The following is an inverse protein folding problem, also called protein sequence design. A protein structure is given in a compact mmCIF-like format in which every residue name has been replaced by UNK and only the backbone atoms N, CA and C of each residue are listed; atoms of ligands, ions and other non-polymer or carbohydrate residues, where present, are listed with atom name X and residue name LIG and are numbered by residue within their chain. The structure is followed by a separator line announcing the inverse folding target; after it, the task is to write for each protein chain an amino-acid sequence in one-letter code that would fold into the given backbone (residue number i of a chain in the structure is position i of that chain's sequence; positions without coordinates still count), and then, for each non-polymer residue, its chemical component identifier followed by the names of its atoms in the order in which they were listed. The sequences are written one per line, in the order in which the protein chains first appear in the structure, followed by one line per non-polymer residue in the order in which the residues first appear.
data_IF_627783082819
#
_entry.id   IF_627783082819
#
_cell.length_a   1.000
_cell.length_b   1.000
_cell.length_c   1.000
_cell.angle_alpha   90.00
_cell.angle_beta   90.00
_cell.angle_gamma   90.00
#
_symmetry.space_group_name_H-M   'P 1'
#
loop_
_entity.id
_entity.type
_entity.pdbx_description
1 polymer ?
#
# COMPACT_ATOMS: atom_id res chain seq x y z
N UNK A 1 0.40 -22.11 25.59
CA UNK A 1 0.33 -20.93 25.02
C UNK A 1 -0.89 -20.90 24.13
N UNK A 2 -1.92 -19.45 24.14
CA UNK A 2 -2.84 -19.69 23.27
C UNK A 2 -2.95 -19.21 21.91
N UNK A 3 -1.96 -19.07 21.44
CA UNK A 3 -1.46 -18.90 19.80
C UNK A 3 -1.53 -17.56 19.27
N UNK A 4 -0.95 -17.12 18.24
CA UNK A 4 -1.07 -15.37 17.76
C UNK A 4 -2.57 -14.83 17.62
N UNK A 5 -3.90 -15.72 17.13
CA UNK A 5 -4.85 -15.28 17.14
C UNK A 5 -5.66 -14.55 18.65
N UNK A 6 -5.46 -15.55 19.64
CA UNK A 6 -5.31 -15.07 21.17
C UNK A 6 -4.91 -13.76 21.57
N UNK A 7 -3.46 -13.62 21.29
CA UNK A 7 -2.60 -12.38 21.35
C UNK A 7 -3.51 -11.09 20.56
N UNK A 8 -3.82 -11.33 19.14
CA UNK A 8 -4.70 -10.24 18.64
C UNK A 8 -5.95 -9.73 19.40
N UNK A 9 -6.45 -11.04 19.61
CA UNK A 9 -7.79 -10.66 20.17
C UNK A 9 -7.52 -9.67 21.91
N UNK A 10 -6.60 -10.25 22.45
CA UNK A 10 -5.65 -9.67 23.73
C UNK A 10 -5.10 -8.20 23.28
N UNK A 11 -4.73 -7.99 22.21
CA UNK A 11 -4.50 -6.30 21.89
C UNK A 11 -5.26 -5.25 21.71
N UNK A 12 -6.69 -6.44 21.02
CA UNK A 12 -8.24 -5.39 20.43
C UNK A 12 -8.21 -4.97 21.80
N UNK A 13 -8.43 -5.70 23.06
CA UNK A 13 -9.21 -5.44 23.89
C UNK A 13 -8.37 -4.09 25.12
N UNK A 14 -6.99 -4.58 24.63
CA UNK A 14 -6.17 -3.83 25.56
C UNK A 14 -6.16 -2.28 25.07
N UNK A 15 -5.80 -2.12 23.76
CA UNK A 15 -5.85 -0.73 22.99
C UNK A 15 -7.23 0.08 23.32
N UNK A 16 -8.35 -1.01 23.23
CA UNK A 16 -9.57 -0.15 23.61
C UNK A 16 -9.95 0.12 24.72
N UNK A 17 -9.33 -0.65 26.09
CA UNK A 17 -9.42 -0.22 27.65
C UNK A 17 -8.83 1.04 27.66
N UNK A 18 -7.64 0.66 27.03
CA UNK A 18 -6.47 2.15 27.42
C UNK A 18 -7.11 3.16 26.89
N UNK A 19 -8.05 3.41 25.43
CA UNK A 19 -8.36 4.44 25.25
C UNK A 19 -9.67 4.61 25.62
N UNK A 20 -10.87 4.35 25.80
CA UNK A 20 -11.75 4.46 26.91
C UNK A 20 -11.31 5.17 28.24
N UNK A 21 -10.56 4.61 28.88
CA UNK A 21 -9.54 5.46 29.92
C UNK A 21 -8.98 6.76 29.74
N UNK A 22 -8.68 6.90 28.76
CA UNK A 22 -8.70 8.42 28.24
C UNK A 22 -9.84 9.10 27.72
N UNK A 23 -10.60 8.78 27.99
CA UNK A 23 -12.00 8.91 27.20
C UNK A 23 -11.98 9.40 25.72
N UNK A 24 -11.05 8.43 24.94
CA UNK A 24 -11.15 8.75 23.57
C UNK A 24 -12.07 7.85 22.86
N UNK A 25 -13.21 7.97 21.91
CA UNK A 25 -14.14 7.18 21.34
C UNK A 25 -13.72 7.20 19.70
N UNK A 26 -12.53 5.28 19.57
CA UNK A 26 -12.53 5.11 18.03
C UNK A 26 -13.09 3.82 17.76
N UNK A 27 -13.64 4.27 16.45
CA UNK A 27 -14.25 2.63 15.87
C UNK A 27 -13.61 1.53 15.96
N UNK A 28 -13.88 0.79 16.46
CA UNK A 28 -13.35 -0.97 16.62
C UNK A 28 -12.21 -1.57 15.07
N UNK A 29 -12.37 -1.00 14.23
CA UNK A 29 -12.24 -1.21 13.01
C UNK A 29 -11.33 -0.58 12.60
N UNK A 30 -10.58 0.51 13.07
CA UNK A 30 -9.20 0.89 13.02
C UNK A 30 -8.48 0.44 14.01
N UNK A 31 -8.42 -0.33 15.14
CA UNK A 31 -7.73 -1.07 16.64
C UNK A 31 -7.40 -2.84 15.80
N UNK A 32 -8.84 -3.12 15.39
CA UNK A 32 -8.77 -4.29 14.54
C UNK A 32 -7.71 -4.16 13.16
N UNK A 33 -7.89 -2.93 12.41
CA UNK A 33 -6.76 -2.80 11.51
C UNK A 33 -5.01 -3.15 12.02
N UNK A 34 -5.13 -2.12 13.30
CA UNK A 34 -3.52 -2.22 13.81
C UNK A 34 -3.46 -3.48 14.38
N UNK A 35 -4.63 -4.18 15.33
CA UNK A 35 -4.06 -5.68 15.68
C UNK A 35 -3.58 -6.64 14.65
N UNK A 36 -4.48 -6.90 13.15
CA UNK A 36 -4.13 -7.54 12.07
C UNK A 36 -2.76 -7.22 11.67
N UNK A 37 -2.28 -5.80 11.47
CA UNK A 37 -1.18 -5.62 10.68
C UNK A 37 0.28 -5.91 11.81
N UNK A 38 -0.15 -5.82 13.36
CA UNK A 38 0.87 -6.33 14.09
C UNK A 38 0.75 -7.86 14.54
N UNK A 39 -0.17 -8.97 14.06
CA UNK A 39 -0.47 -10.15 13.93
C UNK A 39 0.04 -10.82 12.97
N UNK A 40 -0.48 -10.30 11.07
CA UNK A 40 -0.21 -10.76 10.24
C UNK A 40 1.20 -11.60 9.86
N UNK A 41 2.09 -11.80 10.16
CA UNK A 41 3.48 -12.79 10.22
C UNK A 41 2.88 -13.87 11.14
N UNK A 42 2.48 -14.06 11.50
CA UNK A 42 2.24 -14.97 12.98
C UNK A 42 3.02 -14.87 13.81
N UNK A 43 3.22 -13.95 14.00
CA UNK A 43 4.53 -13.08 15.38
C UNK A 43 3.64 -12.20 15.68
N UNK A 44 4.02 -11.49 17.09
CA UNK A 44 3.81 -10.11 17.33
C UNK A 44 5.15 -8.95 16.93
N UNK A 45 4.35 -8.57 16.25
CA UNK A 45 4.94 -7.00 15.79
C UNK A 45 5.08 -5.40 16.44
N UNK A 46 6.03 -5.58 16.90
CA UNK A 46 6.16 -4.00 17.05
C UNK A 46 6.23 -2.69 16.00
N UNK A 47 5.14 -1.88 16.52
CA UNK A 47 4.82 -0.79 15.13
C UNK A 47 6.63 0.28 15.47
N UNK A 48 6.94 0.05 14.21
CA UNK A 48 8.77 0.90 14.28
C UNK A 48 9.29 0.00 13.55
N UNK A 49 10.83 0.58 13.39
CA UNK A 49 11.80 -0.08 12.05
C UNK A 49 11.97 -1.36 12.69
N UNK A 50 11.99 -1.91 14.23
CA UNK A 50 12.60 -3.29 14.17
C UNK A 50 11.03 -4.54 14.10
N UNK A 51 9.92 -3.72 13.56
CA UNK A 51 9.20 -4.82 13.40
C UNK A 51 8.20 -4.54 11.98
N UNK A 52 6.66 -3.48 12.09
CA UNK A 52 6.13 -3.13 10.57
C UNK A 52 6.84 -2.57 9.62
N UNK A 53 7.51 -1.47 9.70
CA UNK A 53 7.94 -0.55 9.08
C UNK A 53 9.50 -0.82 8.51
N UNK A 54 10.28 -1.56 9.56
CA UNK A 54 11.54 -2.19 8.40
C UNK A 54 11.17 -3.82 7.81
N UNK A 55 10.43 -4.26 7.96
CA UNK A 55 9.92 -5.67 7.39
C UNK A 55 9.43 -4.96 5.63
N UNK A 56 8.96 -3.97 5.46
CA UNK A 56 8.62 -3.53 4.42
C UNK A 56 9.39 -3.99 3.17
N UNK A 57 8.86 -4.72 2.18
CA UNK A 57 10.36 -4.50 0.57
C UNK A 57 10.69 -3.67 0.38
N UNK A 58 9.93 -2.73 0.20
CA UNK A 58 10.70 -1.32 -0.68
C UNK A 58 11.60 -1.07 0.13
N UNK A 59 13.23 -0.70 -0.31
CA UNK A 59 14.30 -0.28 -0.07
C UNK A 59 13.48 1.55 0.25
N UNK A 60 13.33 2.31 -0.41
CA UNK A 60 12.80 3.56 -0.36
C UNK A 60 11.91 3.96 1.27
N UNK A 61 10.76 2.51 1.01
CA UNK A 61 9.91 2.68 1.82
C UNK A 61 10.72 3.10 3.52
N UNK A 62 11.62 1.58 3.40
CA UNK A 62 12.56 1.14 4.57
C UNK A 62 13.33 2.62 5.18
N UNK A 63 13.67 3.16 4.01
CA UNK A 63 14.81 4.25 4.35
C UNK A 63 13.97 5.23 4.77
N UNK A 64 13.00 5.62 4.72
CA UNK A 64 11.48 6.62 4.93
C UNK A 64 12.00 6.96 6.25
N UNK A 65 11.90 5.88 7.04
CA UNK A 65 11.53 5.80 8.36
C UNK A 65 12.64 4.97 9.42
N UNK A 66 13.18 5.86 10.17
CA UNK A 66 14.25 6.17 11.09
C UNK A 66 15.54 5.91 10.97
N UNK A 67 15.91 5.02 9.95
CA UNK A 67 17.34 4.91 9.60
C UNK A 67 17.47 5.11 7.55
N UNK A 68 17.74 6.36 7.40
CA UNK A 68 18.11 6.36 5.59
C UNK A 68 19.29 6.23 5.14
N UNK A 69 20.69 6.62 5.50
CA UNK A 69 21.32 6.23 4.59
C UNK A 69 22.06 4.97 4.96
N UNK A 70 22.01 4.27 5.96
CA UNK A 70 22.83 2.66 6.53
C UNK A 70 21.99 1.74 5.08
N UNK A 71 20.80 2.36 5.37
CA UNK A 71 19.66 1.20 4.17
C UNK A 71 19.66 1.09 2.42
N UNK A 72 19.90 2.90 2.44
CA UNK A 72 20.48 2.70 1.24
C UNK A 72 21.53 2.46 0.82
N UNK A 73 22.84 2.64 1.18
CA UNK A 73 24.05 2.15 1.07
C UNK A 73 23.99 0.48 1.73
N UNK A 74 23.14 -0.03 2.39
CA UNK A 74 23.20 -1.87 2.36
C UNK A 74 22.73 -2.03 1.11
N UNK A 75 21.65 -1.47 0.89
CA UNK A 75 20.58 -1.98 -0.44
C UNK A 75 21.60 -1.96 -1.65
N UNK A 76 22.17 -0.78 -1.94
CA UNK A 76 23.17 -0.25 -3.22
C UNK A 76 23.96 -1.75 -3.07
N UNK A 77 25.09 -1.98 -1.73
CA UNK A 77 25.81 -2.82 -1.57
C UNK A 77 25.40 -4.44 -2.12
N UNK A 78 24.07 -4.29 -1.85
CA UNK A 78 23.38 -6.13 -2.57
C UNK A 78 22.20 -6.44 -3.30
N UNK A 79 22.64 -4.43 -4.61
CA UNK A 79 21.84 -4.68 -5.68
C UNK A 79 20.68 -4.82 -5.95
N UNK A 80 19.59 -4.22 -4.41
CA UNK A 80 18.85 -4.47 -4.00
C UNK A 80 17.95 -3.74 -5.37
N UNK A 81 16.41 -3.89 -5.91
CA UNK A 81 15.62 -3.41 -6.88
C UNK A 81 14.26 -2.95 -6.16
N UNK A 82 13.87 -1.59 -6.15
CA UNK A 82 12.94 -0.71 -5.59
C UNK A 82 11.51 -0.87 -6.61
N UNK A 83 11.08 -1.80 -6.60
CA UNK A 83 9.57 -2.08 -7.51
C UNK A 83 8.74 -1.00 -7.91
N UNK A 84 8.70 0.35 -6.95
CA UNK A 84 7.51 1.26 -6.79
C UNK A 84 6.20 1.04 -6.68
N UNK A 85 6.03 0.10 -6.04
CA UNK A 85 4.51 -0.46 -5.54
C UNK A 85 3.71 0.35 -5.08
N UNK A 86 4.30 0.66 -3.47
CA UNK A 86 3.96 1.12 -2.50
C UNK A 86 3.27 2.96 -2.23
N UNK A 87 2.62 3.31 -1.59
CA UNK A 87 2.46 4.53 -1.66
C UNK A 87 3.92 5.13 -0.99
N UNK A 88 4.76 5.12 0.09
CA UNK A 88 5.81 6.05 0.03
C UNK A 88 6.98 6.17 -0.80
N UNK A 89 7.38 5.16 -1.60
CA UNK A 89 8.24 4.88 -2.27
C UNK A 89 7.96 5.74 -3.82
N UNK A 90 6.09 5.81 -4.50
CA UNK A 90 5.89 6.64 -5.31
C UNK A 90 5.64 8.29 -4.96
N UNK A 91 5.50 8.42 -3.55
CA UNK A 91 5.66 9.88 -3.09
C UNK A 91 6.76 10.44 -3.29
N UNK A 92 8.11 9.96 -2.64
CA UNK A 92 9.96 9.93 -3.50
C UNK A 92 10.17 10.30 -4.78
N UNK A 93 9.70 9.50 -5.62
CA UNK A 93 9.92 9.73 -6.95
C UNK A 93 8.96 10.48 -7.69
N UNK A 94 8.08 11.27 -7.37
CA UNK A 94 7.03 11.85 -7.74
C UNK A 94 6.20 11.52 -8.60
N UNK A 95 5.63 9.72 -8.82
CA UNK A 95 5.42 9.22 -9.55
C UNK A 95 3.99 9.04 -9.37
N UNK A 96 2.54 8.61 -10.51
CA UNK A 96 1.35 8.50 -9.74
C UNK A 96 1.21 7.30 -8.50
N UNK A 97 0.20 7.51 -7.13
CA UNK A 97 0.42 7.26 -6.10
C UNK A 97 -0.46 5.86 -6.21
N UNK A 98 -0.56 4.27 -6.26
CA UNK A 98 -1.49 3.28 -6.37
C UNK A 98 -2.61 3.18 -5.45
N UNK A 99 -3.17 4.47 -4.64
CA UNK A 99 -4.69 4.40 -3.79
C UNK A 99 -5.48 5.38 -4.62
N UNK A 100 -6.10 4.67 -4.15
CA UNK A 100 -7.85 5.81 -4.46
C UNK A 100 -7.45 5.98 -6.35
N UNK A 101 -7.38 6.86 -6.66
CA UNK A 101 -8.06 6.99 -8.14
C UNK A 101 -6.40 6.74 -8.68
N UNK A 102 -5.48 6.64 -7.97
CA UNK A 102 -3.91 6.13 -8.81
C UNK A 102 -4.74 4.63 -8.99
N UNK A 103 -5.42 3.81 -8.63
CA UNK A 103 -5.84 2.29 -8.94
C UNK A 103 -5.98 2.20 -10.17
N UNK A 104 -6.97 3.22 -11.08
CA UNK A 104 -7.45 2.80 -12.03
C UNK A 104 -6.68 3.38 -13.08
N UNK A 105 -6.42 2.53 -14.38
CA UNK A 105 -6.04 3.26 -15.57
C UNK A 105 -7.10 3.53 -16.41
N UNK A 106 -7.39 4.84 -16.83
CA UNK A 106 -8.29 5.79 -17.58
C UNK A 106 -7.79 5.59 -19.44
N UNK A 107 -8.61 4.47 -20.23
CA UNK A 107 -7.83 4.85 -21.34
C UNK A 107 -9.59 5.09 -22.40
N UNK A 108 -8.57 5.94 -23.44
CA UNK A 108 -9.48 6.42 -23.87
C UNK A 108 -9.95 5.66 -25.35
N UNK A 109 -11.04 5.01 -25.82
CA UNK A 109 -10.98 4.61 -26.73
C UNK A 109 -11.42 5.59 -27.83
N UNK A 110 -10.42 5.76 -28.72
CA UNK A 110 -10.54 6.77 -30.48
C UNK A 110 -11.28 5.61 -31.12
N UNK A 111 -12.38 5.86 -30.85
CA UNK A 111 -13.50 5.35 -32.24
C UNK A 111 -12.98 5.34 -33.72
N UNK A 112 -12.82 4.66 -34.31
CA UNK A 112 -12.79 4.69 -36.19
C UNK A 112 -13.87 5.71 -36.42
N UNK A 113 -13.60 7.10 -36.67
CA UNK A 113 -14.71 7.11 -37.90
C UNK A 113 -14.96 6.75 -38.69
N UNK A 114 -16.25 5.72 -39.16
CA UNK A 114 -16.45 5.50 -40.25
C UNK A 114 -16.84 6.65 -41.13
N UNK A 115 -15.64 6.58 -41.60
CA UNK A 115 -15.49 7.16 -43.19
C UNK A 115 -16.74 6.42 -44.22
N UNK A 116 -18.16 7.24 -43.66
CA UNK A 116 -18.90 6.74 -44.78
C UNK A 116 -18.56 7.05 -45.83
N UNK A 117 -17.95 6.51 -47.05
CA UNK A 117 -17.84 6.46 -48.48
C UNK A 117 -18.85 5.35 -48.93
N UNK A 118 -20.14 6.27 -48.93
CA UNK A 118 -20.91 5.69 -49.97
C UNK A 118 -22.15 6.68 -50.40
N UNK A 119 -21.64 6.99 -51.78
CA UNK A 119 -22.59 7.47 -52.75
C UNK A 119 -22.33 7.22 -54.07
N UNK A 120 -22.36 6.23 -54.89
CA UNK A 120 -23.47 5.99 -55.88
C UNK A 120 -22.14 6.36 -57.52
N UNK A 121 -21.60 5.95 -58.72
CA UNK A 121 -22.92 5.65 -59.43
C UNK A 121 -22.44 4.58 -60.00
N UNK A 122 -23.90 3.55 -60.47
CA UNK A 122 -23.83 3.18 -61.54
C UNK A 122 -24.37 3.58 -62.83
N UNK A 123 -24.06 3.56 -63.54
CA UNK A 123 -24.01 3.64 -65.21
C UNK A 123 -22.29 3.34 -65.89
N UNK A 124 -22.71 2.47 -67.21
CA UNK A 124 -23.23 2.11 -67.78
C UNK A 124 -23.08 2.38 -69.75
N UNK A 125 -22.33 1.54 -70.24
CA UNK A 125 -21.85 1.60 -71.24
C UNK A 125 -20.21 1.27 -71.76
#
# INVERSE_FOLDING_TARGET
MLGIEAARTALVKEIMNTLEEQGLEVDIRHIMLVADVMTSKGMLQQIGRHGVAGTKTSVLARAAFEITVPTIAEAALKGEIEPLKGVTENVIVGSTVPVGTGMVDLYMKVGNGSASVASSDAEGG
#
